data_IF_095555142227
#
_entry.id   IF_095555142227
#
_cell.length_a   1.000
_cell.length_b   1.000
_cell.length_c   1.000
_cell.angle_alpha   90.00
_cell.angle_beta   90.00
_cell.angle_gamma   90.00
#
_symmetry.space_group_name_H-M   'P 1'
#
loop_
_entity.id
_entity.type
_entity.pdbx_description
1 polymer ?
#
# COMPACT_ATOMS: atom_id res chain seq x y z
N UNK A 1 -22.49 9.95 -20.23
CA UNK A 1 -21.63 9.66 -18.66
C UNK A 1 -20.43 8.94 -18.38
N UNK A 2 -19.74 9.99 -18.03
CA UNK A 2 -17.63 9.61 -17.67
C UNK A 2 -17.79 8.68 -17.36
N UNK A 3 -16.81 7.66 -17.70
CA UNK A 3 -17.13 6.47 -17.52
C UNK A 3 -16.37 6.28 -15.23
N UNK A 4 -16.58 5.90 -14.96
CA UNK A 4 -16.22 5.94 -13.00
C UNK A 4 -14.38 5.44 -13.80
N UNK A 5 -13.31 6.56 -12.89
CA UNK A 5 -12.64 6.08 -13.19
C UNK A 5 -11.91 4.58 -12.43
N UNK A 6 -10.57 4.78 -12.34
CA UNK A 6 -10.00 3.21 -11.86
C UNK A 6 -10.65 3.25 -10.12
N UNK A 7 -10.49 3.44 -9.58
CA UNK A 7 -10.86 3.83 -8.21
C UNK A 7 -11.50 3.30 -7.62
N UNK A 8 -12.45 4.04 -8.31
CA UNK A 8 -14.19 4.08 -7.89
C UNK A 8 -14.53 2.58 -8.69
N UNK A 9 -14.39 2.08 -9.66
CA UNK A 9 -14.59 0.98 -9.94
C UNK A 9 -13.81 -0.33 -8.88
N UNK A 10 -12.47 -0.45 -8.39
CA UNK A 10 -11.90 -0.73 -7.79
C UNK A 10 -12.62 -1.32 -6.22
N UNK A 11 -13.41 0.02 -5.68
CA UNK A 11 -13.81 0.13 -4.36
C UNK A 11 -15.48 -0.74 -4.36
N UNK A 12 -16.21 -0.45 -5.54
CA UNK A 12 -17.16 -0.95 -6.01
C UNK A 12 -17.10 -2.56 -6.29
N UNK A 13 -16.17 -2.85 -7.04
CA UNK A 13 -15.75 -4.40 -6.87
C UNK A 13 -15.30 -5.32 -5.56
N UNK A 14 -14.98 -4.43 -4.57
CA UNK A 14 -14.18 -5.22 -3.18
C UNK A 14 -15.14 -5.02 -2.26
N UNK A 15 -15.96 -3.08 -1.95
CA UNK A 15 -16.86 -3.30 -1.00
C UNK A 15 -18.21 -3.24 -1.64
N UNK A 16 -18.83 -3.31 -2.75
CA UNK A 16 -20.18 -3.62 -2.88
C UNK A 16 -20.92 -1.98 -3.20
N UNK A 17 -19.58 -0.87 -2.91
CA UNK A 17 -20.15 1.13 -3.03
C UNK A 17 -18.60 1.48 -3.57
N UNK A 18 -19.00 2.27 -4.46
CA UNK A 18 -17.83 3.04 -4.77
C UNK A 18 -17.27 4.17 -4.07
N UNK A 19 -17.83 4.41 -3.15
CA UNK A 19 -17.42 5.60 -1.80
C UNK A 19 -17.25 4.99 -0.43
N UNK A 20 -17.18 3.63 -0.49
CA UNK A 20 -16.60 3.17 0.91
C UNK A 20 -15.02 3.43 1.01
N UNK A 21 -14.03 4.17 1.58
CA UNK A 21 -13.32 3.90 1.69
C UNK A 21 -12.45 2.56 1.49
N UNK A 22 -10.85 3.01 1.13
CA UNK A 22 -10.11 1.91 1.24
C UNK A 22 -8.66 2.34 1.85
N UNK A 23 -7.82 1.34 2.63
CA UNK A 23 -6.54 1.31 2.82
C UNK A 23 -5.46 0.98 1.98
N UNK A 24 -4.70 1.38 0.99
CA UNK A 24 -3.98 0.94 -0.07
C UNK A 24 -2.76 0.71 0.52
N UNK A 25 -2.26 -0.70 0.27
CA UNK A 25 -0.83 -1.33 0.46
C UNK A 25 -0.08 -1.41 -1.09
N UNK A 26 0.77 -0.14 -1.24
CA UNK A 26 2.09 -0.44 -2.09
C UNK A 26 2.79 -1.70 -2.38
N UNK A 27 2.59 -2.50 -2.29
CA UNK A 27 2.77 -3.75 -1.67
C UNK A 27 3.98 -4.53 -3.10
N UNK A 28 4.84 -3.47 -3.77
CA UNK A 28 6.00 -4.41 -5.11
C UNK A 28 6.60 -5.07 -4.42
N UNK A 29 7.00 -6.00 -5.96
CA UNK A 29 8.19 -7.57 -5.25
C UNK A 29 6.96 -8.46 -4.70
N UNK A 30 5.54 -8.16 -4.23
CA UNK A 30 5.00 -9.50 -4.00
C UNK A 30 5.61 -10.98 -4.87
N UNK A 31 5.82 -10.89 -5.96
CA UNK A 31 6.07 -11.94 -6.72
C UNK A 31 7.50 -12.67 -6.29
N UNK A 32 8.10 -12.25 -5.41
CA UNK A 32 8.98 -12.39 -4.68
C UNK A 32 9.03 -13.85 -3.68
N UNK A 33 7.45 -12.97 -2.73
CA UNK A 33 6.71 -14.41 -1.79
C UNK A 33 6.14 -15.40 -2.82
N UNK A 34 5.33 -15.14 -4.24
CA UNK A 34 5.07 -16.23 -4.91
C UNK A 34 6.32 -17.08 -5.67
N UNK A 35 7.24 -16.78 -5.41
CA UNK A 35 8.20 -17.54 -6.15
C UNK A 35 8.76 -18.33 -5.27
N UNK A 36 8.79 -18.24 -3.98
CA UNK A 36 9.56 -19.28 -2.78
C UNK A 36 8.92 -20.97 -3.01
N UNK A 37 10.06 -21.66 -3.14
CA UNK A 37 9.83 -22.51 -3.98
C UNK A 37 9.75 -22.78 -5.35
N UNK A 38 9.41 -22.00 -6.21
CA UNK A 38 9.18 -22.29 -7.53
C UNK A 38 10.80 -22.40 -8.08
N UNK A 39 11.00 -22.96 -9.86
CA UNK A 39 11.85 -22.69 -10.42
C UNK A 39 11.98 -21.73 -10.98
N UNK A 40 12.72 -20.99 -10.40
CA UNK A 40 13.14 -19.23 -10.87
C UNK A 40 14.92 -19.27 -11.76
N UNK A 41 14.48 -18.30 -12.64
CA UNK A 41 15.96 -17.60 -13.11
C UNK A 41 17.06 -17.48 -12.38
N UNK A 42 18.23 -17.43 -11.88
CA UNK A 42 19.06 -16.48 -11.19
C UNK A 42 19.09 -15.47 -11.48
N UNK A 43 18.63 -14.80 -10.39
CA UNK A 43 18.71 -13.37 -10.21
C UNK A 43 19.99 -12.61 -9.79
N UNK A 44 20.25 -11.50 -10.84
CA UNK A 44 21.09 -10.17 -10.72
C UNK A 44 19.88 -9.47 -9.74
N UNK A 45 20.28 -10.02 -9.02
CA UNK A 45 19.64 -8.22 -7.16
C UNK A 45 20.80 -8.08 -7.21
N UNK A 46 20.81 -6.53 -7.96
CA UNK A 46 21.55 -5.06 -7.06
C UNK A 46 20.95 -4.97 -5.89
N UNK A 47 21.43 -5.51 -5.03
CA UNK A 47 21.12 -4.59 -3.78
C UNK A 47 20.74 -3.20 -3.93
N UNK A 48 20.85 -2.40 -4.07
CA UNK A 48 20.67 -1.10 -5.14
C UNK A 48 19.28 -0.91 -5.48
N UNK A 49 18.73 -1.61 -6.23
CA UNK A 49 17.61 -2.15 -6.90
C UNK A 49 16.55 -2.20 -6.39
N UNK A 50 16.76 -2.86 -5.21
CA UNK A 50 15.86 -2.87 -4.28
C UNK A 50 15.05 -1.83 -3.09
N UNK A 51 15.92 -0.97 -3.04
CA UNK A 51 15.32 0.52 -2.24
C UNK A 51 14.52 1.07 -3.41
N UNK A 52 14.91 1.34 -4.54
CA UNK A 52 14.30 1.91 -5.49
C UNK A 52 12.80 1.76 -5.83
N UNK A 53 12.75 -0.13 -6.12
CA UNK A 53 11.57 -0.84 -5.96
C UNK A 53 10.21 -0.66 -4.82
N UNK A 54 11.31 -0.74 -3.64
CA UNK A 54 10.28 -0.06 -2.38
C UNK A 54 10.03 1.13 -2.12
N UNK A 55 10.66 1.97 -2.57
CA UNK A 55 10.31 3.89 -3.21
C UNK A 55 8.80 3.71 -4.02
N UNK A 56 8.61 2.67 -4.94
CA UNK A 56 7.42 2.87 -5.85
C UNK A 56 6.29 2.88 -4.95
N UNK A 57 6.38 2.01 -3.58
CA UNK A 57 4.98 2.21 -2.60
C UNK A 57 4.84 3.87 -2.88
N UNK A 58 5.18 4.79 -2.77
CA UNK A 58 4.52 5.92 -3.38
C UNK A 58 3.49 5.95 -4.23
N UNK A 59 3.72 5.29 -5.36
CA UNK A 59 2.30 4.71 -6.44
C UNK A 59 0.93 5.11 -5.59
N UNK A 60 1.00 4.32 -4.56
CA UNK A 60 -0.16 4.35 -3.80
C UNK A 60 -0.92 5.20 -3.63
N UNK A 61 -0.44 6.56 -3.41
CA UNK A 61 -0.81 8.07 -3.45
C UNK A 61 -1.67 8.49 -4.77
N UNK A 62 -1.17 7.57 -6.12
CA UNK A 62 -1.73 8.02 -7.53
C UNK A 62 -2.86 7.34 -7.48
N UNK A 63 -2.78 6.58 -6.94
CA UNK A 63 -4.55 5.61 -6.45
C UNK A 63 -5.23 5.59 -5.47
N UNK A 64 -5.13 6.48 -4.66
CA UNK A 64 -6.17 5.96 -3.22
C UNK A 64 -6.66 7.60 -3.79
N UNK A 65 -8.00 7.91 -3.41
CA UNK A 65 -8.15 9.12 -2.89
C UNK A 65 -7.98 9.95 -1.62
N UNK A 66 -8.99 11.04 -1.27
CA UNK A 66 -8.51 11.49 -0.27
C UNK A 66 -9.60 11.44 0.67
N UNK A 67 -10.84 10.59 0.12
CA UNK A 67 -10.76 9.49 1.71
C UNK A 67 -10.24 8.06 2.27
N UNK A 68 -9.11 7.93 1.21
CA UNK A 68 -8.57 7.13 0.99
C UNK A 68 -7.32 7.05 2.10
N UNK A 69 -6.50 5.91 2.50
CA UNK A 69 -5.43 5.94 3.34
C UNK A 69 -4.69 4.92 2.60
N UNK A 70 -3.11 5.52 2.91
CA UNK A 70 -1.90 4.83 2.17
C UNK A 70 -0.80 4.69 3.30
N UNK A 71 -0.33 3.14 3.74
CA UNK A 71 0.36 2.81 4.21
C UNK A 71 1.83 3.10 3.42
N UNK A 72 3.07 3.66 3.85
CA UNK A 72 4.36 3.68 2.75
C UNK A 72 5.53 3.60 4.24
N UNK A 73 6.63 3.02 3.73
CA UNK A 73 7.89 2.87 4.53
C UNK A 73 8.67 4.10 4.85
N UNK A 74 8.37 5.22 3.76
CA UNK A 74 8.50 6.04 4.51
C UNK A 74 8.23 7.65 4.07
N UNK A 75 8.24 8.67 4.93
CA UNK A 75 7.27 9.83 4.83
C UNK A 75 7.24 10.56 3.34
N UNK A 76 6.43 10.64 2.88
CA UNK A 76 6.33 11.24 1.41
C UNK A 76 7.56 12.85 1.32
N UNK A 77 8.16 13.27 0.01
CA UNK A 77 8.86 14.71 0.63
C UNK A 77 7.71 15.63 0.13
N UNK A 78 7.45 16.37 1.49
CA UNK A 78 6.42 17.34 1.40
C UNK A 78 5.99 18.47 0.28
N UNK A 79 7.50 18.58 -0.23
CA UNK A 79 7.23 19.31 -1.86
C UNK A 79 6.95 18.50 -2.78
N UNK A 80 6.93 17.87 -2.81
CA UNK A 80 6.14 16.24 -4.24
C UNK A 80 4.72 16.52 -3.48
N UNK A 81 4.37 16.52 -2.15
CA UNK A 81 2.47 16.46 -2.00
C UNK A 81 2.64 17.81 -2.18
N UNK A 82 3.08 18.97 -2.27
CA UNK A 82 2.62 20.01 -2.14
C UNK A 82 2.14 20.13 -4.10
N UNK A 83 3.43 19.69 -4.65
CA UNK A 83 3.03 19.22 -6.52
C UNK A 83 1.69 18.63 -7.07
N UNK A 84 1.26 17.80 -6.06
CA UNK A 84 0.55 16.70 -6.42
C UNK A 84 -0.65 17.48 -6.27
N UNK A 85 -0.54 17.95 -4.58
CA UNK A 85 -2.24 18.86 -4.67
C UNK A 85 -2.08 19.91 -5.45
N UNK A 86 -1.33 20.44 -5.86
CA UNK A 86 -1.58 21.99 -6.86
C UNK A 86 -1.47 21.15 -8.52
N UNK A 87 -1.39 20.15 -8.56
CA UNK A 87 -1.98 19.25 -10.25
C UNK A 87 -3.42 18.99 -9.76
N UNK A 88 -3.82 19.37 -8.94
CA UNK A 88 -5.65 18.79 -8.21
C UNK A 88 -5.63 17.48 -8.17
N UNK A 89 -4.59 16.77 -7.43
CA UNK A 89 -4.74 15.16 -7.02
C UNK A 89 -5.37 15.41 -5.51
N UNK A 90 -6.47 14.86 -5.47
CA UNK A 90 -6.75 14.79 -3.93
C UNK A 90 -6.16 13.38 -3.14
N UNK A 91 -5.25 14.01 -2.16
CA UNK A 91 -4.31 13.26 -1.36
C UNK A 91 -4.92 12.23 -0.63
N UNK A 92 -4.45 10.95 -0.16
CA UNK A 92 -5.27 9.79 0.89
C UNK A 92 -4.63 10.51 2.57
N UNK A 93 -4.68 10.06 3.44
CA UNK A 93 -3.88 10.01 4.42
C UNK A 93 -3.20 8.55 4.40
N UNK A 94 -1.84 9.81 4.84
CA UNK A 94 -0.47 8.80 4.88
C UNK A 94 -0.23 8.28 6.45
N UNK A 95 -0.23 6.87 6.47
CA UNK A 95 0.40 6.31 7.41
C UNK A 95 1.63 5.38 6.99
N UNK A 96 2.83 5.96 7.63
CA UNK A 96 4.73 5.33 7.83
C UNK A 96 4.48 4.56 8.66
N UNK A 97 5.40 3.75 8.49
CA UNK A 97 5.76 2.57 9.30
C UNK A 97 6.80 2.96 10.27
N UNK A 98 6.92 2.65 11.27
CA UNK A 98 7.91 3.28 12.13
C UNK A 98 9.35 3.53 12.13
N UNK A 99 9.92 1.84 11.63
CA UNK A 99 11.19 1.39 11.26
C UNK A 99 11.23 0.66 9.85
N UNK A 100 11.45 1.28 9.01
CA UNK A 100 11.77 0.86 7.58
C UNK A 100 12.91 -0.05 7.74
N UNK A 101 13.00 -0.89 6.86
CA UNK A 101 14.42 -1.89 6.61
C UNK A 101 14.23 -1.67 4.52
N UNK A 102 14.73 -1.10 4.07
CA UNK A 102 15.16 -1.42 2.89
C UNK A 102 15.01 -2.53 1.91
N UNK A 103 15.41 -3.76 2.74
CA UNK A 103 15.21 -5.14 2.26
C UNK A 103 13.95 -5.41 2.35
N UNK A 104 13.00 -4.94 3.35
CA UNK A 104 11.92 -5.81 3.65
C UNK A 104 10.74 -5.26 2.84
N UNK A 105 9.25 -5.81 2.43
CA UNK A 105 8.44 -4.86 1.65
C UNK A 105 7.59 -3.80 2.71
N UNK A 106 6.98 -3.03 2.46
CA UNK A 106 6.27 -2.35 3.25
C UNK A 106 4.95 -3.28 3.83
N UNK A 107 4.54 -4.64 3.65
CA UNK A 107 3.77 -5.40 4.70
C UNK A 107 4.66 -6.11 5.60
N UNK A 108 6.07 -6.30 5.71
CA UNK A 108 6.57 -6.70 6.39
C UNK A 108 7.50 -6.14 7.17
N UNK A 109 7.51 -4.66 6.93
CA UNK A 109 7.27 -3.33 7.91
C UNK A 109 6.33 -3.35 8.52
N UNK A 110 4.99 -3.00 8.04
CA UNK A 110 3.92 -2.88 8.87
C UNK A 110 3.68 -3.98 9.90
N UNK A 111 3.70 -5.00 9.58
CA UNK A 111 3.89 -6.35 10.54
C UNK A 111 4.70 -6.19 11.65
N UNK A 112 5.82 -6.15 11.62
CA UNK A 112 6.73 -5.47 12.68
C UNK A 112 6.54 -4.14 13.31
N UNK A 113 5.48 -3.84 13.02
CA UNK A 113 5.15 -2.52 13.68
C UNK A 113 3.62 -2.56 14.16
N UNK A 114 3.83 -2.76 15.65
CA UNK A 114 2.54 -2.96 16.39
C UNK A 114 1.84 -1.67 16.27
N UNK A 115 2.35 -0.41 16.27
CA UNK A 115 1.56 0.77 15.76
C UNK A 115 1.12 1.08 14.76
N UNK A 116 1.67 0.47 13.81
CA UNK A 116 1.15 0.49 11.87
C UNK A 116 -0.27 -0.52 12.14
N UNK A 117 0.37 -2.02 13.04
CA UNK A 117 -1.11 -2.51 13.27
C UNK A 117 -2.51 -2.36 13.97
N UNK A 118 -1.84 -1.17 14.92
CA UNK A 118 -2.97 -0.13 15.56
C UNK A 118 -3.73 0.64 15.15
N UNK A 119 -2.94 1.36 14.42
CA UNK A 119 -4.11 2.32 13.24
C UNK A 119 -4.66 1.71 12.27
N UNK A 120 -4.19 0.53 11.70
CA UNK A 120 -4.77 -0.15 10.86
C UNK A 120 -6.29 -0.87 11.15
N UNK A 121 -6.10 -1.66 12.93
CA UNK A 121 -7.00 -1.86 13.36
C UNK A 121 -8.10 -0.72 13.72
N UNK A 122 -7.71 0.34 14.04
CA UNK A 122 -8.44 1.30 14.15
C UNK A 122 -9.44 1.86 12.86
N UNK A 123 -8.78 1.68 11.58
CA UNK A 123 -9.22 1.95 10.38
C UNK A 123 -10.42 0.48 10.11
N UNK A 124 -9.93 -0.18 10.28
CA UNK A 124 -10.76 -2.24 10.48
C UNK A 124 -11.96 -1.61 11.02
N UNK A 125 -12.46 -0.68 12.07
CA UNK A 125 -13.05 -0.68 12.94
C UNK A 125 -14.23 0.52 12.67
N UNK A 126 -13.43 1.15 11.75
CA UNK A 126 -14.41 2.47 10.81
C UNK A 126 -15.08 1.85 9.84
N UNK A 127 -14.80 0.36 9.55
CA UNK A 127 -14.94 -0.01 8.00
C UNK A 127 -14.22 -0.31 7.12
N UNK A 128 -12.97 0.76 7.00
CA UNK A 128 -11.84 0.26 5.75
C UNK A 128 -11.34 -0.48 5.92
N UNK A 129 -11.13 -0.96 4.45
CA UNK A 129 -10.67 -2.20 4.18
C UNK A 129 -8.82 -2.71 3.88
N UNK A 130 -8.70 -3.37 3.92
CA UNK A 130 -6.91 -3.15 3.12
C UNK A 130 -7.17 -3.69 1.64
N UNK A 131 -6.48 -3.29 0.92
CA UNK A 131 -6.50 -3.56 -0.49
C UNK A 131 -4.64 -3.45 -0.64
N UNK A 132 -4.47 -3.97 -1.42
CA UNK A 132 -2.57 -4.25 -2.41
C UNK A 132 -2.47 -4.73 -3.35
N UNK A 133 -1.38 -4.26 -4.13
CA UNK A 133 -0.77 -4.18 -5.56
C UNK A 133 -0.97 -5.67 -5.96
N UNK A 134 -0.70 -6.81 -4.98
CA UNK A 134 -0.76 -8.34 -4.81
C UNK A 134 -1.27 -8.29 -3.54
N UNK A 135 -0.71 -9.88 -3.02
CA UNK A 135 -1.98 -10.68 -2.36
C UNK A 135 -0.60 -12.10 -2.23
N UNK A 136 -0.52 -11.77 -1.24
CA UNK A 136 0.81 -12.65 -0.06
C UNK A 136 0.02 -13.63 0.98
N UNK A 137 0.73 -14.41 1.49
CA UNK A 137 0.66 -14.98 3.23
C UNK A 137 0.79 -13.79 3.82
N UNK A 138 1.92 -12.81 3.42
CA UNK A 138 1.82 -11.55 4.12
C UNK A 138 1.08 -10.47 4.68
N UNK A 139 0.45 -10.17 3.22
CA UNK A 139 -1.06 -9.11 3.30
C UNK A 139 -2.13 -9.90 3.77
N UNK A 140 -2.55 -11.43 3.41
CA UNK A 140 -3.22 -12.14 4.47
C UNK A 140 -2.93 -11.95 5.87
N UNK A 141 -1.84 -12.29 6.16
CA UNK A 141 -1.66 -12.15 7.98
C UNK A 141 -1.75 -10.73 8.66
N UNK A 142 -1.11 -9.50 7.79
CA UNK A 142 -1.59 -8.07 8.08
C UNK A 142 -3.08 -8.16 8.22
N UNK A 143 -4.00 -8.26 7.09
CA UNK A 143 -5.49 -8.40 7.16
C UNK A 143 -6.06 -8.64 8.54
N UNK A 144 -5.49 -10.18 8.84
CA UNK A 144 -5.77 -11.05 9.38
C UNK A 144 -5.34 -10.03 10.89
N UNK A 145 -4.38 -9.52 11.66
CA UNK A 145 -3.76 -8.72 12.63
C UNK A 145 -4.55 -7.34 12.67
N UNK A 146 -5.08 -6.61 11.65
CA UNK A 146 -5.67 -5.60 11.49
C UNK A 146 -6.83 -5.49 11.67
N UNK A 147 -7.50 -6.67 11.33
CA UNK A 147 -9.13 -7.05 11.16
C UNK A 147 -9.91 -6.51 10.29
#
# INVERSE_FOLDING_TARGET
>A
MDEPDFTRRLKAALLGTPDAPLAFLGNFEVEERWALGEHTLPRLSAESGAAVVNHMDEFALLLAGGDDHVVLKSAPDPVYLAYLTDLGIDLPTVHVVSDSDPRRTVTADALADPTTIAALAGLAERGVRLTAHGVSDLEEELAARAG
#
